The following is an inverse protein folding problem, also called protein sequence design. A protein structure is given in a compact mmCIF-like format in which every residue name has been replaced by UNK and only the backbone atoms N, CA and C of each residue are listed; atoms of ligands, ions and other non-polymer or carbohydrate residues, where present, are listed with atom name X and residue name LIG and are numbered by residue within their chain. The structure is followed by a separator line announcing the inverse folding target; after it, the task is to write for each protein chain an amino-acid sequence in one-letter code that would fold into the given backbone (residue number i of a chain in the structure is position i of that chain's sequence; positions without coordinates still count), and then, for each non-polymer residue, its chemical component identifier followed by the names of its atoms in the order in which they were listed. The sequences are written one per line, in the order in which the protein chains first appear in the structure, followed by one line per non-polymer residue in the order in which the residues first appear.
data_IF_922515641098
#
_entry.id   IF_922515641098
#
_cell.length_a   1.000
_cell.length_b   1.000
_cell.length_c   1.000
_cell.angle_alpha   90.00
_cell.angle_beta   90.00
_cell.angle_gamma   90.00
#
_symmetry.space_group_name_H-M   'P 1'
#
loop_
_entity.id
_entity.type
_entity.pdbx_description
1 polymer ?
#
# COMPACT_ATOMS: atom_id res chain seq x y z
N UNK A 1 16.19 10.75 -7.31
CA UNK A 1 17.50 9.95 -7.25
C UNK A 1 18.19 9.21 -8.85
N UNK A 2 19.50 8.95 -8.67
CA UNK A 2 19.93 8.81 -9.97
C UNK A 2 19.70 7.21 -10.70
N UNK A 3 18.80 6.15 -9.38
CA UNK A 3 18.27 5.07 -9.84
C UNK A 3 16.68 4.68 -10.54
N UNK A 4 16.05 5.77 -10.33
CA UNK A 4 14.58 6.13 -10.57
C UNK A 4 14.87 6.84 -12.17
N UNK A 5 15.85 6.90 -12.33
CA UNK A 5 16.30 8.16 -13.82
C UNK A 5 16.82 6.99 -14.62
N UNK A 6 17.63 5.65 -14.42
CA UNK A 6 18.16 4.33 -15.01
C UNK A 6 16.76 3.85 -15.07
N UNK A 7 15.90 3.54 -14.12
CA UNK A 7 14.76 2.61 -14.73
C UNK A 7 13.63 3.45 -15.80
N UNK A 8 14.00 4.66 -15.40
CA UNK A 8 12.87 5.34 -16.88
C UNK A 8 13.35 5.60 -18.12
N UNK A 9 14.76 4.94 -18.33
CA UNK A 9 15.38 5.39 -19.62
C UNK A 9 15.47 4.26 -20.44
N UNK A 10 14.37 4.66 -21.37
CA UNK A 10 14.05 3.44 -22.31
C UNK A 10 15.46 2.92 -23.36
N UNK A 11 16.03 3.84 -23.61
CA UNK A 11 17.31 3.33 -24.36
C UNK A 11 18.17 2.82 -23.52
N UNK A 12 18.71 2.60 -21.92
CA UNK A 12 18.91 1.70 -21.38
C UNK A 12 18.42 0.97 -21.06
N UNK A 13 17.37 0.51 -21.08
CA UNK A 13 16.52 -0.80 -20.85
C UNK A 13 16.65 -1.20 -22.61
N UNK A 14 16.58 -0.90 -23.57
CA UNK A 14 16.86 -1.66 -25.14
C UNK A 14 18.05 -2.05 -24.63
N UNK A 15 19.20 -1.41 -24.62
CA UNK A 15 20.98 -1.90 -24.21
C UNK A 15 20.63 -3.07 -23.66
N UNK A 16 20.26 -3.67 -22.48
CA UNK A 16 20.42 -3.82 -21.81
C UNK A 16 19.48 -5.61 -22.02
N UNK A 17 18.45 -5.08 -22.84
CA UNK A 17 17.38 -6.52 -23.41
C UNK A 17 18.23 -6.96 -24.57
N UNK A 18 18.82 -5.95 -24.99
CA UNK A 18 19.61 -7.28 -26.45
C UNK A 18 21.18 -7.43 -25.92
N UNK A 19 21.26 -7.23 -24.92
CA UNK A 19 22.17 -7.77 -23.80
C UNK A 19 21.77 -8.97 -22.85
N UNK A 20 20.73 -9.42 -23.02
CA UNK A 20 19.67 -10.45 -22.42
C UNK A 20 19.59 -10.44 -20.81
N UNK A 21 19.54 -8.82 -20.56
CA UNK A 21 19.69 -8.49 -19.25
C UNK A 21 18.32 -7.16 -18.95
N UNK A 22 17.91 -7.39 -17.79
CA UNK A 22 16.74 -6.70 -17.86
C UNK A 22 16.70 -5.80 -15.74
N UNK A 23 15.84 -4.78 -15.71
CA UNK A 23 16.07 -4.31 -14.90
C UNK A 23 14.93 -4.58 -14.07
N UNK A 24 14.89 -5.07 -12.79
CA UNK A 24 14.29 -5.27 -11.76
C UNK A 24 14.53 -4.96 -10.58
N UNK A 25 12.87 -5.07 -9.68
CA UNK A 25 13.67 -3.84 -8.35
C UNK A 25 13.02 -4.71 -7.51
N UNK A 26 13.65 -4.67 -6.48
CA UNK A 26 13.64 -5.67 -5.09
C UNK A 26 12.69 -5.08 -4.13
N UNK A 27 11.72 -3.69 -4.49
CA UNK A 27 11.30 -2.79 -3.25
C UNK A 27 10.12 -3.64 -3.17
N UNK A 28 9.08 -3.13 -2.20
CA UNK A 28 7.61 -3.50 -2.23
C UNK A 28 6.46 -3.11 -3.39
N UNK A 29 7.17 -2.92 -4.45
CA UNK A 29 6.49 -3.08 -6.16
C UNK A 29 6.02 -4.25 -6.46
N UNK A 30 7.42 -5.10 -6.17
CA UNK A 30 7.22 -6.61 -6.35
C UNK A 30 6.32 -6.99 -5.37
N UNK A 31 5.53 -8.30 -6.30
CA UNK A 31 4.63 -9.02 -5.49
C UNK A 31 5.33 -10.31 -4.51
N UNK A 32 6.60 -10.33 -5.05
CA UNK A 32 7.70 -11.65 -4.11
C UNK A 32 8.15 -10.62 -3.16
N UNK A 33 8.07 -9.54 -3.07
CA UNK A 33 8.36 -8.93 -1.63
C UNK A 33 7.08 -8.38 -0.88
N UNK A 34 5.48 -8.79 -1.30
CA UNK A 34 4.96 -8.52 -0.63
C UNK A 34 3.91 -9.56 0.02
N UNK A 35 4.44 -10.55 -0.62
CA UNK A 35 3.24 -11.96 -0.38
C UNK A 35 4.30 -12.22 0.85
N UNK A 36 5.13 -12.42 0.43
CA UNK A 36 5.80 -12.97 1.87
C UNK A 36 5.77 -12.27 3.65
N UNK A 37 5.59 -11.13 3.13
CA UNK A 37 4.63 -10.56 4.46
C UNK A 37 3.40 -10.52 5.28
N UNK A 38 2.89 -11.41 4.30
CA UNK A 38 1.66 -11.86 4.42
C UNK A 38 1.49 -12.79 6.06
N UNK A 39 3.14 -13.53 6.16
CA UNK A 39 3.35 -14.58 7.29
C UNK A 39 3.33 -14.03 8.28
N UNK A 40 3.95 -12.84 8.22
CA UNK A 40 4.34 -11.92 9.58
C UNK A 40 2.63 -11.90 10.47
N UNK A 41 1.45 -11.63 9.66
CA UNK A 41 0.23 -11.38 10.39
C UNK A 41 -0.10 -12.88 11.05
N UNK A 42 -0.33 -13.92 9.71
CA UNK A 42 -0.78 -15.31 10.53
C UNK A 42 0.61 -15.53 11.63
N UNK A 43 1.68 -15.48 11.47
CA UNK A 43 2.85 -15.77 12.60
C UNK A 43 2.13 -15.08 13.53
N UNK A 44 2.08 -13.57 13.85
CA UNK A 44 1.47 -13.23 15.32
C UNK A 44 0.43 -13.56 15.82
N UNK A 45 -0.39 -13.73 15.36
CA UNK A 45 -1.83 -14.19 15.90
C UNK A 45 -1.63 -15.20 16.01
N UNK A 46 -1.37 -16.17 15.47
CA UNK A 46 -0.61 -17.66 16.11
C UNK A 46 0.08 -17.94 17.16
N UNK A 47 1.24 -17.09 17.52
CA UNK A 47 1.84 -17.00 18.60
C UNK A 47 0.99 -15.74 20.21
N UNK A 48 0.53 -15.36 19.66
CA UNK A 48 -1.45 -14.62 20.43
C UNK A 48 -2.18 -15.62 20.87
N UNK A 49 -2.25 -16.34 20.24
CA UNK A 49 -3.21 -18.12 20.71
C UNK A 49 -2.41 -18.72 21.15
N UNK A 50 -0.92 -19.15 20.95
CA UNK A 50 -0.36 -20.13 21.97
C UNK A 50 0.21 -19.33 23.01
N UNK A 51 0.46 -18.29 23.22
CA UNK A 51 0.35 -17.04 24.15
C UNK A 51 -0.78 -17.47 25.46
N UNK A 52 -1.77 -17.52 24.79
CA UNK A 52 -3.45 -17.71 25.61
C UNK A 52 -3.75 -16.12 25.75
N UNK A 53 -2.79 -15.12 24.84
CA UNK A 53 -3.46 -13.89 25.02
C UNK A 53 -4.87 -13.45 24.24
N UNK A 54 -4.99 -14.42 22.88
CA UNK A 54 -6.03 -14.43 22.73
C UNK A 54 -7.21 -16.16 22.64
N UNK A 55 -8.22 -15.78 22.12
CA UNK A 55 -9.09 -16.71 22.11
C UNK A 55 -8.96 -17.32 20.08
N UNK A 56 -9.39 -18.37 20.17
CA UNK A 56 -9.73 -18.38 18.20
C UNK A 56 -10.63 -18.16 18.16
N UNK A 57 -10.60 -17.34 16.67
CA UNK A 57 -11.67 -16.90 16.48
C UNK A 57 -11.86 -15.26 16.30
N UNK A 58 -11.00 -14.89 18.03
CA UNK A 58 -11.41 -13.37 18.05
C UNK A 58 -10.39 -12.57 17.06
N UNK A 59 -10.97 -11.39 16.96
CA UNK A 59 -10.62 -10.18 16.54
C UNK A 59 -9.27 -9.64 16.76
N UNK A 60 -8.65 -9.13 15.95
CA UNK A 60 -7.66 -7.60 16.10
C UNK A 60 -7.94 -6.70 15.58
N UNK A 61 -7.11 -5.38 15.53
CA UNK A 61 -6.81 -4.52 14.87
C UNK A 61 -5.18 -4.25 14.73
N UNK A 62 -5.16 -3.87 14.15
CA UNK A 62 -3.59 -3.90 13.14
C UNK A 62 -3.16 -2.48 12.70
N UNK A 63 -2.09 -2.27 14.10
CA UNK A 63 -1.92 -0.98 13.25
C UNK A 63 -0.63 -1.13 12.41
N UNK A 64 -0.46 -0.01 11.63
CA UNK A 64 0.78 -0.48 10.89
C UNK A 64 1.31 1.15 10.56
N UNK A 65 2.31 1.14 10.91
CA UNK A 65 3.32 2.66 9.83
C UNK A 65 3.28 2.72 8.49
N UNK A 66 2.26 3.41 7.76
CA UNK A 66 2.03 3.34 6.43
C UNK A 66 2.75 4.51 5.62
N UNK A 67 3.69 3.90 4.93
CA UNK A 67 4.36 4.94 3.80
C UNK A 67 3.45 4.05 2.17
N UNK A 68 4.64 3.52 1.40
CA UNK A 68 4.10 2.85 0.38
C UNK A 68 3.13 1.95 0.46
N UNK A 69 2.22 1.42 1.32
CA UNK A 69 0.94 0.45 1.87
C UNK A 69 1.41 -0.60 1.41
N UNK A 70 2.35 -1.25 1.45
CA UNK A 70 2.61 -2.76 1.10
C UNK A 70 2.69 -3.59 2.61
N UNK A 71 2.52 -3.43 3.63
CA UNK A 71 3.24 -3.83 4.58
C UNK A 71 1.49 -4.06 5.12
N UNK A 72 0.33 -3.32 5.04
CA UNK A 72 -0.79 -2.81 5.21
C UNK A 72 -1.63 -3.77 4.10
N UNK A 73 -0.68 -3.87 3.26
CA UNK A 73 -1.67 -4.82 2.27
C UNK A 73 -1.86 -5.80 2.46
N UNK A 74 -0.69 -6.34 2.80
CA UNK A 74 0.05 -8.02 2.96
C UNK A 74 -0.95 -7.70 4.49
N UNK A 75 -0.95 -7.63 5.05
CA UNK A 75 -2.19 -7.42 6.46
C UNK A 75 -3.64 -7.08 5.96
N UNK A 76 -4.32 -6.64 4.68
CA UNK A 76 -5.28 -6.91 4.42
C UNK A 76 -5.62 -8.00 3.81
N UNK A 77 -4.30 -8.55 3.17
CA UNK A 77 -4.96 -9.65 2.38
C UNK A 77 -4.95 -11.10 3.38
N UNK A 78 -4.40 -11.19 4.22
CA UNK A 78 -4.61 -11.65 5.27
C UNK A 78 -5.74 -11.56 6.16
N UNK A 79 -6.08 -10.82 6.14
CA UNK A 79 -7.70 -10.89 6.66
C UNK A 79 -9.11 -11.08 5.51
N UNK A 80 -8.58 -10.81 4.33
CA UNK A 80 -9.31 -11.84 3.10
C UNK A 80 -9.32 -12.94 2.55
N UNK A 81 -8.17 -13.70 3.24
CA UNK A 81 -7.44 -15.04 3.67
C UNK A 81 -8.28 -15.72 4.82
N UNK A 82 -8.89 -15.30 5.35
CA UNK A 82 -9.82 -15.90 7.06
C UNK A 82 -8.66 -15.50 8.03
N UNK A 83 -7.59 -14.22 8.23
CA UNK A 83 -7.37 -14.06 9.84
C UNK A 83 -8.35 -13.21 10.20
N UNK A 84 -9.05 -13.47 11.33
CA UNK A 84 -9.54 -12.26 12.17
C UNK A 84 -8.84 -11.20 12.38
N UNK A 85 -9.01 -10.18 12.06
CA UNK A 85 -8.62 -9.05 11.70
C UNK A 85 -10.01 -8.06 11.59
N UNK A 86 -10.02 -7.18 12.70
CA UNK A 86 -11.45 -6.33 12.68
C UNK A 86 -10.96 -4.91 11.43
N UNK A 87 -9.77 -4.19 12.16
CA UNK A 87 -9.52 -2.97 11.76
C UNK A 87 -8.39 -2.85 11.38
N UNK A 88 -7.71 -2.11 10.02
CA UNK A 88 -6.43 -2.01 10.07
C UNK A 88 -6.09 -0.09 10.37
N UNK A 89 -5.35 0.25 10.76
CA UNK A 89 -4.94 1.20 10.84
C UNK A 89 -3.91 1.69 10.62
N UNK A 90 -3.83 2.47 9.68
CA UNK A 90 -3.23 3.25 8.50
C UNK A 90 -2.66 4.31 9.74
N UNK A 91 -1.78 4.04 10.04
CA UNK A 91 -0.91 5.42 10.64
C UNK A 91 0.01 5.71 10.06
N UNK A 92 0.22 6.86 9.87
CA UNK A 92 0.95 8.53 9.14
C UNK A 92 1.79 9.01 10.00
N UNK A 93 2.99 9.68 9.53
CA UNK A 93 3.55 11.17 9.61
C UNK A 93 3.14 12.27 9.32
N UNK A 94 4.13 13.27 8.69
CA UNK A 94 3.02 14.19 8.78
C UNK A 94 2.93 14.17 6.71
N UNK A 95 3.62 13.32 6.30
CA UNK A 95 3.33 13.29 5.00
C UNK A 95 1.69 12.21 4.60
N UNK A 96 0.72 12.82 5.43
CA UNK A 96 -0.43 12.15 5.36
C UNK A 96 -1.37 11.66 4.58
N UNK A 97 -1.11 11.56 3.56
CA UNK A 97 -1.84 11.23 1.59
C UNK A 97 -2.50 10.42 2.27
N UNK A 98 -2.41 8.78 2.80
CA UNK A 98 -2.64 8.16 2.93
C UNK A 98 -4.01 8.51 4.28
N UNK A 99 -3.80 8.76 4.88
CA UNK A 99 -4.98 9.52 5.79
C UNK A 99 -6.10 10.27 5.15
N UNK A 100 -5.28 11.10 4.53
CA UNK A 100 -6.59 11.83 4.01
C UNK A 100 -7.40 10.87 2.67
N UNK A 101 -6.67 10.05 2.42
CA UNK A 101 -7.53 9.53 1.27
C UNK A 101 -7.96 8.30 1.56
N UNK A 102 -8.07 7.69 2.93
CA UNK A 102 -8.76 6.66 3.28
C UNK A 102 -10.12 7.29 4.05
N UNK A 103 -10.10 8.97 4.70
CA UNK A 103 -10.70 9.21 5.25
C UNK A 103 -12.37 10.29 4.52
N UNK A 104 -11.42 10.57 3.01
CA UNK A 104 -12.07 10.89 2.29
C UNK A 104 -12.36 11.11 0.46
N UNK A 105 -11.66 9.64 0.65
CA UNK A 105 -11.74 9.21 -0.81
C UNK A 105 -10.82 9.66 -1.73
N UNK A 106 -10.53 11.16 -1.47
CA UNK A 106 -9.44 11.64 -2.62
C UNK A 106 -7.80 11.75 -2.28
N UNK A 107 -7.23 11.17 -3.16
CA UNK A 107 -5.53 11.24 -3.04
C UNK A 107 -5.26 12.44 -3.97
N UNK A 108 -4.79 13.15 -3.62
CA UNK A 108 -3.89 14.28 -3.82
C UNK A 108 -2.66 14.79 -3.25
N UNK A 109 -1.53 14.43 -4.33
CA UNK A 109 0.15 14.39 -4.08
C UNK A 109 0.28 16.06 -4.55
N UNK A 110 -0.27 16.89 -4.75
CA UNK A 110 -0.45 18.36 -4.86
C UNK A 110 0.04 19.17 -3.69
N UNK A 111 0.88 18.82 -2.84
CA UNK A 111 0.58 19.31 -1.70
C UNK A 111 2.53 19.25 -1.07
N UNK A 112 2.90 20.15 -0.18
CA UNK A 112 4.54 20.03 0.43
C UNK A 112 5.07 18.79 1.00
N UNK A 113 6.20 18.91 0.34
CA UNK A 113 6.80 17.36 1.07
C UNK A 113 7.74 17.25 2.34
N UNK A 114 7.07 17.03 3.65
CA UNK A 114 8.47 17.23 4.65
C UNK A 114 9.07 15.57 5.06
N UNK A 115 10.42 16.53 5.58
CA UNK A 115 11.46 15.55 5.83
C UNK A 115 11.20 15.34 7.64
N UNK A 116 11.11 13.84 7.72
CA UNK A 116 10.96 13.78 8.98
C UNK A 116 11.67 12.63 9.58
N UNK A 117 12.07 12.40 10.72
CA UNK A 117 12.88 11.29 11.63
C UNK A 117 12.01 10.19 10.92
N UNK A 118 11.28 9.92 10.23
CA UNK A 118 11.09 8.50 9.67
C UNK A 118 11.08 8.35 8.29
N UNK A 119 12.00 8.90 7.66
CA UNK A 119 12.54 9.05 5.78
C UNK A 119 11.93 7.46 5.55
N UNK A 120 11.33 6.73 5.86
CA UNK A 120 10.79 5.35 4.83
C UNK A 120 9.59 5.77 5.16
N UNK A 121 9.12 6.74 5.54
CA UNK A 121 7.74 6.87 5.12
C UNK A 121 7.52 8.29 5.09
N UNK A 122 7.88 8.72 4.51
CA UNK A 122 7.96 9.84 3.80
C UNK A 122 7.75 9.68 2.63
N UNK A 123 6.52 9.87 1.64
CA UNK A 123 6.15 9.68 0.52
C UNK A 123 5.13 10.41 0.36
N UNK A 124 4.73 10.90 -0.93
CA UNK A 124 3.38 11.77 -1.58
C UNK A 124 2.57 10.50 -2.62
N UNK A 125 3.50 9.38 -3.01
CA UNK A 125 2.91 8.60 -3.94
C UNK A 125 3.44 7.10 -3.10
N UNK A 126 2.22 6.44 -2.79
CA UNK A 126 2.02 5.46 -1.99
C UNK A 126 1.78 3.88 -3.31
N UNK A 127 2.92 3.45 -3.61
CA UNK A 127 3.03 2.60 -4.89
C UNK A 127 2.26 1.38 -4.59
N UNK A 128 1.70 0.48 -3.68
CA UNK A 128 1.17 -0.18 -3.67
C UNK A 128 -0.41 0.29 -3.40
N UNK A 129 -1.07 1.22 -3.30
CA UNK A 129 -2.12 1.72 -3.03
C UNK A 129 -3.01 1.15 -4.22
N UNK A 130 -2.55 1.04 -5.29
CA UNK A 130 -2.87 0.83 -6.27
C UNK A 130 -3.37 -0.74 -6.68
N UNK A 131 -2.54 -1.27 -5.45
CA UNK A 131 -3.52 -2.75 -5.69
C UNK A 131 -4.79 -3.08 -5.00
N UNK A 132 -4.74 -2.06 -3.94
CA UNK A 132 -6.18 -2.13 -2.75
C UNK A 132 -7.03 -1.60 -3.58
N UNK A 133 -7.12 -0.77 -4.71
CA UNK A 133 -8.22 -0.12 -5.87
C UNK A 133 -8.00 -1.00 -6.48
N UNK A 134 -7.87 -1.95 -7.33
CA UNK A 134 -7.81 -2.96 -8.15
C UNK A 134 -8.41 -4.32 -7.61
N UNK A 135 -8.37 -4.98 -6.54
CA UNK A 135 -9.72 -5.62 -5.59
C UNK A 135 -10.25 -4.67 -5.40
N UNK A 136 -10.65 -3.33 -5.25
CA UNK A 136 -12.41 -3.10 -4.54
C UNK A 136 -13.14 -2.39 -6.59
N UNK A 137 -12.40 -1.74 -7.30
CA UNK A 137 -12.85 -1.25 -8.25
C UNK A 137 -12.77 -2.06 -9.41
N UNK A 138 -11.75 -2.95 -9.59
CA UNK A 138 -11.03 -3.42 -10.62
C UNK A 138 -10.35 -2.61 -11.79
N UNK A 139 -10.20 -3.53 -12.56
CA UNK A 139 -8.51 -2.73 -13.66
C UNK A 139 -8.95 -1.65 -14.38
N UNK A 140 -10.57 -1.60 -14.88
CA UNK A 140 -10.55 -0.36 -15.18
C UNK A 140 -10.75 1.43 -14.76
N UNK A 141 -11.64 0.99 -13.53
CA UNK A 141 -11.36 2.14 -13.03
C UNK A 141 -9.79 2.43 -12.03
N UNK A 142 -9.26 1.70 -11.64
CA UNK A 142 -7.97 1.95 -11.14
C UNK A 142 -7.11 2.43 -12.23
N UNK A 143 -7.14 1.92 -13.94
CA UNK A 143 -6.07 2.70 -14.84
C UNK A 143 -7.00 3.96 -14.72
N UNK A 144 -7.60 4.52 -14.45
CA UNK A 144 -8.55 5.75 -14.80
C UNK A 144 -7.92 6.39 -13.77
N UNK A 145 -8.06 6.29 -12.16
CA UNK A 145 -7.70 6.88 -11.41
C UNK A 145 -5.54 7.40 -11.23
N UNK A 146 -5.04 5.84 -11.86
CA UNK A 146 -3.81 6.49 -12.14
C UNK A 146 -3.39 7.04 -13.48
N UNK A 147 -4.10 7.15 -14.37
CA UNK A 147 -4.07 7.89 -14.99
C UNK A 147 -3.79 9.77 -14.83
N UNK A 148 -5.28 9.89 -14.33
CA UNK A 148 -5.79 11.02 -13.45
C UNK A 148 -4.46 11.60 -12.70
N UNK A 149 -3.57 10.75 -11.74
CA UNK A 149 -3.07 10.47 -10.72
C UNK A 149 -1.52 11.20 -11.13
N UNK A 150 -1.59 10.94 -12.91
CA UNK A 150 -0.62 10.75 -13.61
C UNK A 150 -0.23 12.37 -14.01
N UNK A 151 -1.41 13.03 -14.50
CA UNK A 151 -1.70 14.09 -15.47
C UNK A 151 -1.90 15.33 -14.35
N UNK A 152 -2.81 15.11 -13.48
CA UNK A 152 -3.11 16.30 -12.30
C UNK A 152 -2.82 16.26 -10.95
N UNK A 153 -1.75 14.91 -10.79
CA UNK A 153 -1.56 14.48 -9.40
C UNK A 153 -2.55 14.00 -8.30
N UNK A 154 -4.03 13.93 -8.67
CA UNK A 154 -5.46 13.75 -8.03
C UNK A 154 -5.92 12.93 -8.48
N UNK A 155 -6.49 11.72 -7.61
CA UNK A 155 -8.09 10.93 -8.13
C UNK A 155 -9.02 11.16 -6.68
N UNK A 156 -9.54 10.74 -7.35
CA UNK A 156 -11.60 10.76 -6.44
C UNK A 156 -11.91 9.40 -6.47
N UNK A 157 -12.27 8.37 -5.90
CA UNK A 157 -12.78 7.64 -5.75
C UNK A 157 -14.44 7.31 -5.24
N UNK A 158 -14.93 6.93 -6.13
CA UNK A 158 -16.85 7.05 -5.34
C UNK A 158 -17.27 6.49 -4.15
N UNK A 159 -18.28 7.10 -4.03
CA UNK A 159 -18.67 6.73 -2.29
C UNK A 159 -18.65 5.46 -2.07
N UNK A 160 -19.00 4.63 -2.75
CA UNK A 160 -19.03 3.02 -2.61
C UNK A 160 -18.08 2.84 -2.46
N UNK A 161 -16.68 3.27 -3.05
CA UNK A 161 -15.02 2.64 -3.34
C UNK A 161 -14.61 3.18 -1.91
N UNK A 162 -14.96 4.26 -1.27
CA UNK A 162 -14.78 4.79 0.49
C UNK A 162 -15.05 4.08 0.93
N UNK A 163 -16.34 3.84 0.95
CA UNK A 163 -16.88 3.10 1.90
C UNK A 163 -16.90 1.43 2.40
N UNK A 164 -16.29 0.75 1.28
CA UNK A 164 -15.55 -0.20 1.23
C UNK A 164 -14.30 -0.16 1.66
N UNK A 165 -13.67 0.98 1.52
CA UNK A 165 -12.41 1.07 2.70
C UNK A 165 -12.57 1.17 3.71
N UNK A 166 -13.41 2.13 4.14
CA UNK A 166 -13.92 2.50 5.58
C UNK A 166 -13.75 1.21 6.71
N UNK A 167 -14.94 0.21 5.88
CA UNK A 167 -15.06 -1.52 7.08
C UNK A 167 -13.98 -1.29 7.02
N UNK A 168 -12.78 -1.48 6.85
CA UNK A 168 -11.72 -2.37 6.73
C UNK A 168 -10.79 -1.73 7.29
N UNK A 169 -10.56 -0.15 7.10
CA UNK A 169 -9.41 0.48 7.13
C UNK A 169 -9.70 1.76 7.94
N UNK A 170 -9.03 1.97 9.30
CA UNK A 170 -9.31 3.27 9.53
C UNK A 170 -7.46 3.79 10.01
N UNK A 171 -7.76 5.32 9.46
CA UNK A 171 -6.12 6.33 9.28
C UNK A 171 -5.94 7.70 10.43
N UNK A 172 -4.93 7.62 10.47
CA UNK A 172 -4.59 8.43 11.28
C UNK A 172 -3.24 9.13 11.48
#
# INVERSE_FOLDING_TARGET
TGVKKIFSDKRKAQKLDSMGYFLSSANSINWGRLAPQIVYYVSAYCDLLAEGTLREGEEIDVSVPTGNFGNIFAAYTAKKMGLPIRKLICASNKNNILTDFINTGVYDRNRPFYTTISPSMDILISSNLERLLYLIQGPKKTAECMKKLSETGRYEVSEEVRDTISRDFEAY
#
